data_IF_101112619694
#
_entry.id   IF_101112619694
#
_cell.length_a   1.000
_cell.length_b   1.000
_cell.length_c   1.000
_cell.angle_alpha   90.00
_cell.angle_beta   90.00
_cell.angle_gamma   90.00
#
_symmetry.space_group_name_H-M   'P 1'
#
loop_
_entity.id
_entity.type
_entity.pdbx_description
1 polymer ?
#
# COMPACT_ATOMS: atom_id res chain seq x y z
N UNK A 1 -21.13 -2.50 8.83
CA UNK A 1 -20.02 -2.51 8.85
C UNK A 1 -19.36 -0.98 8.69
N UNK A 2 -18.22 -1.06 9.41
CA UNK A 2 -18.24 0.83 8.96
C UNK A 2 -16.43 1.18 9.49
N UNK A 3 -15.70 1.72 8.33
CA UNK A 3 -14.50 2.48 9.17
C UNK A 3 -14.52 3.62 9.43
N UNK A 4 -14.05 4.21 10.57
CA UNK A 4 -13.68 5.57 10.89
C UNK A 4 -12.01 5.59 10.33
N UNK A 5 -11.93 7.22 10.07
CA UNK A 5 -9.94 7.26 9.96
C UNK A 5 -10.07 8.78 10.43
N UNK A 6 -9.00 8.73 11.21
CA UNK A 6 -8.42 10.25 11.51
C UNK A 6 -7.03 10.32 11.20
N UNK A 7 -6.88 11.42 10.54
CA UNK A 7 -5.33 11.88 9.60
C UNK A 7 -5.28 13.79 10.38
N UNK A 8 -4.14 13.68 11.49
CA UNK A 8 -3.74 15.13 11.53
C UNK A 8 -1.91 14.80 10.96
N UNK A 9 -2.13 16.20 10.21
CA UNK A 9 -0.70 16.47 9.33
C UNK A 9 -0.36 17.57 9.85
N UNK A 10 1.01 17.79 9.97
CA UNK A 10 1.56 19.40 9.86
C UNK A 10 2.61 20.08 8.78
N UNK A 11 2.09 20.80 8.05
CA UNK A 11 2.91 21.14 7.09
C UNK A 11 4.03 22.63 7.12
N UNK A 12 5.06 22.19 7.34
CA UNK A 12 6.07 23.46 7.76
C UNK A 12 7.22 23.67 6.58
N UNK A 13 6.98 24.62 5.73
CA UNK A 13 7.79 24.89 4.38
C UNK A 13 8.03 23.92 3.52
N UNK A 14 8.99 22.70 3.49
CA UNK A 14 9.09 21.29 2.47
C UNK A 14 8.34 20.33 3.09
N UNK A 15 8.26 20.12 4.30
CA UNK A 15 8.01 19.07 5.20
C UNK A 15 6.84 18.89 5.59
N UNK A 16 5.65 17.75 5.26
CA UNK A 16 4.60 17.56 5.42
C UNK A 16 4.81 16.04 6.23
N UNK A 17 4.16 15.75 7.77
CA UNK A 17 4.26 14.92 8.45
C UNK A 17 2.76 14.49 8.75
N UNK A 18 2.37 13.16 8.84
CA UNK A 18 0.85 12.88 9.44
C UNK A 18 1.49 11.90 10.32
N UNK A 19 0.34 11.96 11.27
CA UNK A 19 0.10 10.63 11.82
C UNK A 19 -1.80 10.34 11.84
N UNK A 20 -1.81 9.10 11.71
CA UNK A 20 -3.29 8.49 11.33
C UNK A 20 -3.42 7.47 12.35
N UNK A 21 -4.87 7.19 12.30
CA UNK A 21 -5.82 5.89 13.30
C UNK A 21 -6.92 6.01 12.35
N UNK A 22 -6.90 4.52 11.97
CA UNK A 22 -8.19 3.86 11.28
C UNK A 22 -9.16 2.80 12.60
N UNK A 23 -10.17 2.85 13.17
CA UNK A 23 -10.94 1.56 13.70
C UNK A 23 -11.89 1.01 12.63
N UNK A 24 -12.23 0.22 12.55
CA UNK A 24 -12.82 -0.82 11.90
C UNK A 24 -13.61 -1.65 12.53
N UNK A 25 -14.84 -1.63 12.60
CA UNK A 25 -16.47 -2.02 13.70
C UNK A 25 -17.56 -2.49 12.56
N UNK A 26 -18.17 -3.63 13.03
CA UNK A 26 -18.66 -4.36 12.87
C UNK A 26 -19.68 -5.20 14.06
N UNK A 27 -20.76 -5.82 13.94
CA UNK A 27 -21.49 -6.71 14.41
C UNK A 27 -23.15 -6.56 14.18
N UNK A 28 -23.68 -7.39 14.67
CA UNK A 28 -25.67 -7.69 14.38
C UNK A 28 -25.90 -6.63 14.89
N UNK A 29 -27.03 -5.47 14.05
CA UNK A 29 -27.50 -5.01 14.93
C UNK A 29 -26.87 -3.40 15.40
N UNK A 30 -25.25 -3.56 14.87
CA UNK A 30 -24.60 -2.07 15.11
C UNK A 30 -24.51 -1.40 14.02
N UNK A 31 -24.81 -0.50 14.43
CA UNK A 31 -25.04 1.08 13.54
C UNK A 31 -23.54 2.02 13.43
N UNK A 32 -23.79 2.40 12.42
CA UNK A 32 -22.62 4.29 12.39
C UNK A 32 -22.93 4.50 14.29
N UNK A 33 -21.61 4.73 14.39
CA UNK A 33 -21.11 5.25 15.93
C UNK A 33 -21.08 6.74 15.82
N UNK A 34 -21.60 7.56 16.24
CA UNK A 34 -21.07 9.27 15.77
C UNK A 34 -20.09 9.91 16.87
N UNK A 35 -19.82 8.80 17.70
CA UNK A 35 -18.35 8.50 18.77
C UNK A 35 -17.08 8.69 18.28
N UNK A 36 -17.12 7.56 17.37
CA UNK A 36 -16.10 6.75 16.42
C UNK A 36 -15.80 7.79 15.48
N UNK A 37 -16.95 9.00 15.31
CA UNK A 37 -16.15 9.92 13.74
C UNK A 37 -16.30 10.96 14.46
N UNK A 38 -15.49 11.35 16.00
CA UNK A 38 -15.24 12.77 16.92
C UNK A 38 -14.16 12.83 16.34
N UNK A 39 -13.19 13.61 15.61
CA UNK A 39 -12.37 14.20 15.68
C UNK A 39 -11.34 14.39 16.77
N UNK A 40 -12.23 14.25 17.63
CA UNK A 40 -11.17 14.72 19.11
C UNK A 40 -11.32 12.91 19.84
N UNK A 41 -11.92 12.55 18.94
CA UNK A 41 -12.05 10.77 19.88
C UNK A 41 -10.30 10.49 19.56
N UNK A 42 -9.35 9.62 20.17
CA UNK A 42 -8.37 9.50 20.08
C UNK A 42 -8.20 7.79 20.28
N UNK A 43 -8.75 7.12 18.83
CA UNK A 43 -9.47 5.30 19.14
C UNK A 43 -7.78 4.72 19.53
N UNK A 44 -6.65 5.09 19.28
CA UNK A 44 -5.35 4.39 20.90
C UNK A 44 -6.00 4.27 21.60
N UNK A 45 -6.69 5.70 22.91
CA UNK A 45 -6.83 5.48 23.89
C UNK A 45 -8.30 5.03 24.00
N UNK A 46 -9.28 5.80 23.66
CA UNK A 46 -10.94 4.66 23.98
C UNK A 46 -10.84 3.87 23.78
N UNK A 47 -10.48 2.82 22.67
CA UNK A 47 -11.04 1.50 22.14
C UNK A 47 -10.89 0.83 23.76
N UNK A 48 -9.63 0.80 24.01
CA UNK A 48 -9.01 0.19 25.72
C UNK A 48 -10.29 0.35 26.54
N UNK A 49 -10.75 1.66 27.10
CA UNK A 49 -11.12 2.18 27.92
C UNK A 49 -12.70 2.21 28.20
N UNK A 50 -12.96 1.61 26.58
CA UNK A 50 -14.64 1.62 26.11
C UNK A 50 -14.82 0.15 26.21
N UNK A 51 -13.96 -0.84 25.94
CA UNK A 51 -14.21 -2.16 25.46
C UNK A 51 -14.91 -1.90 24.13
N UNK A 52 -14.93 -1.26 23.43
CA UNK A 52 -15.35 -1.18 21.99
C UNK A 52 -14.78 -2.50 20.96
N UNK A 53 -15.25 -3.39 20.80
CA UNK A 53 -15.12 -4.26 19.61
C UNK A 53 -14.42 -3.75 18.34
N UNK A 54 -13.34 -4.02 17.62
CA UNK A 54 -13.06 -3.76 16.58
C UNK A 54 -11.53 -4.08 16.11
N UNK A 55 -11.03 -3.20 15.00
CA UNK A 55 -9.81 -3.33 14.57
C UNK A 55 -9.10 -1.95 14.09
N UNK A 56 -8.16 -1.78 15.00
CA UNK A 56 -7.44 -0.71 15.07
C UNK A 56 -6.32 -0.87 14.13
N UNK A 57 -6.16 0.23 13.73
CA UNK A 57 -4.48 0.59 12.56
C UNK A 57 -4.21 1.88 13.02
N UNK A 58 -2.85 2.16 12.68
CA UNK A 58 -2.07 3.57 13.19
C UNK A 58 -1.13 3.51 12.38
N UNK A 59 -1.31 4.44 11.48
CA UNK A 59 -0.56 5.21 10.06
C UNK A 59 0.45 6.35 10.52
N UNK A 60 1.62 6.56 9.92
CA UNK A 60 2.62 7.55 9.84
C UNK A 60 3.13 7.89 8.94
N UNK A 61 3.23 9.05 8.27
CA UNK A 61 3.49 9.37 6.82
C UNK A 61 4.20 10.71 6.85
N UNK A 62 4.77 11.04 5.72
CA UNK A 62 5.64 12.06 5.62
C UNK A 62 6.07 12.34 3.87
N UNK A 63 6.33 13.24 4.16
CA UNK A 63 7.04 14.02 2.41
C UNK A 63 7.99 15.19 2.72
N UNK A 64 8.96 15.24 2.24
CA UNK A 64 10.10 16.25 2.01
C UNK A 64 10.47 16.37 0.53
N UNK A 65 9.99 18.15 -0.09
CA UNK A 65 10.05 18.01 -1.04
C UNK A 65 11.47 19.17 -1.12
N UNK A 66 12.21 18.67 -1.94
CA UNK A 66 13.94 19.60 -2.08
C UNK A 66 13.99 19.94 -3.70
N UNK A 67 14.33 21.11 -4.12
CA UNK A 67 14.69 21.23 -5.58
C UNK A 67 15.61 20.70 -5.77
N UNK A 68 16.67 20.13 -5.08
CA UNK A 68 17.96 19.33 -5.38
C UNK A 68 17.68 18.00 -5.37
N UNK A 69 16.98 17.24 -4.71
CA UNK A 69 16.84 15.55 -4.29
C UNK A 69 14.97 15.50 -5.01
N UNK A 70 13.83 16.14 -5.63
CA UNK A 70 12.91 16.10 -5.89
C UNK A 70 12.41 15.61 -4.35
N UNK A 71 11.25 14.97 -4.61
CA UNK A 71 10.08 14.46 -3.84
C UNK A 71 10.48 13.10 -3.18
N UNK A 72 10.72 13.44 -1.53
CA UNK A 72 10.77 12.14 -0.96
C UNK A 72 10.02 11.68 -0.08
N UNK A 73 8.79 10.69 -0.49
CA UNK A 73 7.23 10.35 0.31
C UNK A 73 7.88 9.13 1.31
N UNK A 74 7.46 9.35 2.43
CA UNK A 74 7.52 7.63 3.40
C UNK A 74 6.22 7.37 4.07
N UNK A 75 5.65 6.12 4.24
CA UNK A 75 4.50 5.90 4.98
C UNK A 75 4.68 4.77 5.87
N UNK A 76 4.33 4.17 6.95
CA UNK A 76 4.24 3.49 7.86
C UNK A 76 2.76 3.23 8.12
N UNK A 77 2.39 1.62 8.30
CA UNK A 77 1.41 1.08 9.07
C UNK A 77 1.47 0.56 10.40
N UNK A 78 1.30 0.67 10.91
CA UNK A 78 1.31 -0.80 12.12
C UNK A 78 -0.28 -1.27 12.22
N UNK A 79 -0.61 -2.61 12.00
CA UNK A 79 -1.74 -3.04 12.28
C UNK A 79 -2.00 -4.34 13.45
N UNK A 80 -3.00 -4.70 13.95
CA UNK A 80 -2.44 -5.64 15.30
C UNK A 80 -2.27 -4.81 16.46
N UNK A 81 -1.94 -3.80 16.70
CA UNK A 81 -1.04 -3.34 18.31
C UNK A 81 -1.53 -3.54 19.36
N UNK A 82 -0.40 -4.72 19.98
CA UNK A 82 -1.13 -5.59 21.07
C UNK A 82 -0.13 -4.50 22.26
N UNK A 83 -0.46 -3.99 23.14
CA UNK A 83 -0.09 -2.92 24.28
C UNK A 83 -0.55 -3.56 25.85
N UNK A 84 -0.98 -4.70 26.02
CA UNK A 84 -1.23 -5.59 27.26
C UNK A 84 0.03 -6.76 27.38
N UNK A 85 -0.16 -6.59 29.10
CA UNK A 85 1.34 -7.81 29.80
C UNK A 85 1.03 -8.81 28.61
N UNK A 86 2.49 -9.32 28.12
CA UNK A 86 2.78 -10.80 27.70
C UNK A 86 2.97 -12.01 28.48
N UNK A 87 1.73 -12.48 28.25
CA UNK A 87 1.31 -14.10 29.06
C UNK A 87 1.57 -14.79 27.39
N UNK A 88 0.61 -14.73 26.62
CA UNK A 88 0.65 -15.64 25.45
C UNK A 88 0.57 -15.46 24.12
N UNK A 89 0.26 -14.03 24.08
CA UNK A 89 0.45 -13.02 22.66
C UNK A 89 1.53 -12.64 21.70
N UNK A 90 2.13 -12.73 22.92
CA UNK A 90 4.21 -11.98 22.61
C UNK A 90 4.91 -12.72 21.29
N UNK A 91 4.56 -13.86 20.68
CA UNK A 91 4.92 -14.89 19.66
C UNK A 91 4.40 -14.33 18.14
N UNK A 92 2.98 -13.85 17.98
CA UNK A 92 2.59 -13.27 17.08
C UNK A 92 3.64 -12.41 16.38
N UNK A 93 3.46 -12.66 14.79
CA UNK A 93 4.64 -12.02 14.01
C UNK A 93 4.02 -10.48 13.56
N UNK A 94 5.12 -9.30 14.50
CA UNK A 94 4.41 -8.11 13.58
C UNK A 94 3.60 -7.71 12.42
N UNK A 95 2.47 -7.16 12.55
CA UNK A 95 1.64 -6.52 11.33
C UNK A 95 1.92 -5.64 10.88
N UNK A 96 2.65 -4.95 9.61
CA UNK A 96 2.93 -3.69 9.13
C UNK A 96 3.13 -3.99 7.82
N UNK A 97 3.16 -2.46 7.51
CA UNK A 97 3.00 -2.12 5.87
C UNK A 97 4.11 -1.11 6.13
N UNK A 98 5.12 -0.85 5.30
CA UNK A 98 6.04 0.48 5.35
C UNK A 98 6.27 0.79 3.86
N UNK A 99 6.55 1.64 2.94
CA UNK A 99 6.76 2.15 1.62
C UNK A 99 7.69 3.73 2.37
N UNK A 100 8.50 3.74 0.71
CA UNK A 100 9.21 4.81 0.60
C UNK A 100 9.52 4.86 -0.47
N UNK A 101 9.41 5.91 -1.04
CA UNK A 101 9.35 6.82 -2.60
C UNK A 101 10.21 7.77 -2.77
N UNK A 102 11.31 8.07 -3.70
CA UNK A 102 11.86 9.13 -4.03
C UNK A 102 11.43 9.12 -5.73
N UNK A 103 10.64 10.72 -6.41
CA UNK A 103 10.39 10.97 -7.56
C UNK A 103 10.87 12.18 -7.93
N UNK A 104 11.04 12.44 -8.91
CA UNK A 104 11.97 13.55 -9.25
C UNK A 104 13.00 13.97 -8.97
N UNK A 105 14.19 12.86 -8.82
CA UNK A 105 15.69 13.52 -8.67
C UNK A 105 16.27 13.93 -10.13
N UNK A 106 16.66 14.95 -9.58
CA UNK A 106 17.34 15.47 -11.36
C UNK A 106 18.55 14.79 -11.64
N UNK A 107 18.45 14.01 -13.14
CA UNK A 107 19.27 13.18 -13.89
C UNK A 107 19.92 14.89 -15.26
N UNK A 108 20.63 14.18 -15.93
CA UNK A 108 21.16 15.20 -16.87
C UNK A 108 19.66 15.86 -17.85
N UNK A 109 20.08 17.28 -18.48
CA UNK A 109 18.96 17.84 -18.73
C UNK A 109 17.17 17.27 -17.84
N UNK A 110 16.29 17.41 -18.63
CA UNK A 110 15.08 17.50 -18.17
C UNK A 110 14.81 15.74 -18.07
N UNK A 111 15.87 14.61 -18.10
CA UNK A 111 15.41 13.35 -17.28
C UNK A 111 15.20 13.29 -15.75
N UNK A 112 14.39 12.79 -15.18
CA UNK A 112 14.10 12.56 -13.64
C UNK A 112 14.29 11.33 -13.21
N UNK A 113 14.76 10.97 -12.12
CA UNK A 113 15.03 9.34 -11.70
C UNK A 113 13.63 9.03 -10.33
N UNK A 114 13.32 8.44 -10.36
CA UNK A 114 12.85 7.86 -9.26
C UNK A 114 12.72 6.21 -8.70
N UNK A 115 12.60 6.10 -7.54
CA UNK A 115 12.85 4.81 -6.90
C UNK A 115 11.68 4.50 -5.80
N UNK A 116 11.43 3.68 -5.79
CA UNK A 116 10.12 3.28 -4.40
C UNK A 116 10.78 2.15 -3.74
N UNK A 117 9.99 1.66 -2.66
CA UNK A 117 10.32 0.58 -1.93
C UNK A 117 9.16 0.06 -1.14
N UNK A 118 8.29 -0.73 -1.24
CA UNK A 118 7.25 -0.89 -0.35
C UNK A 118 7.28 -2.70 0.39
N UNK A 119 6.77 -2.63 1.42
CA UNK A 119 7.00 -4.14 2.15
C UNK A 119 5.83 -4.24 2.98
N UNK A 120 4.89 -5.28 3.11
CA UNK A 120 3.68 -5.65 3.64
C UNK A 120 4.33 -6.88 4.24
N UNK A 121 3.98 -7.10 5.93
CA UNK A 121 4.14 -8.23 6.47
C UNK A 121 3.03 -9.23 6.19
N UNK A 122 3.30 -10.43 6.45
CA UNK A 122 2.51 -11.89 6.37
C UNK A 122 0.85 -11.16 6.59
N UNK A 123 0.84 -10.72 8.31
CA UNK A 123 -0.49 -10.65 8.93
C UNK A 123 -0.81 -9.21 8.25
N UNK A 124 -0.46 -8.17 8.19
CA UNK A 124 -0.81 -6.71 7.41
C UNK A 124 -2.22 -7.48 6.95
N UNK A 125 -3.25 -6.60 7.58
CA UNK A 125 -4.76 -6.67 7.36
C UNK A 125 -5.87 -7.22 7.86
N UNK A 126 -4.98 -8.27 8.82
CA UNK A 126 -5.28 -9.68 9.03
C UNK A 126 -5.87 -9.46 10.59
N UNK A 127 -6.94 -10.41 10.69
CA UNK A 127 -7.43 -10.14 12.13
C UNK A 127 -8.42 -11.40 12.79
N UNK A 128 -8.41 -11.49 13.67
CA UNK A 128 -9.19 -12.51 14.08
C UNK A 128 -10.52 -13.05 13.86
N UNK A 129 -11.18 -11.87 13.71
CA UNK A 129 -12.47 -11.51 13.07
C UNK A 129 -12.61 -11.34 12.15
N UNK A 130 -13.19 -12.19 11.19
CA UNK A 130 -12.79 -12.20 9.61
C UNK A 130 -13.96 -10.83 8.72
N UNK A 131 -14.92 -10.62 9.82
CA UNK A 131 -16.05 -8.71 9.50
C UNK A 131 -15.29 -7.87 10.06
N UNK A 132 -13.79 -7.89 10.58
CA UNK A 132 -13.14 -6.78 10.83
C UNK A 132 -11.83 -6.72 9.98
N UNK A 133 -11.86 -7.46 8.66
CA UNK A 133 -10.76 -7.42 8.11
C UNK A 133 -10.74 -6.25 7.12
N UNK A 134 -9.23 -5.52 7.07
CA UNK A 134 -9.40 -4.48 5.94
C UNK A 134 -9.39 -4.20 4.48
N UNK A 135 -10.66 -5.27 4.04
CA UNK A 135 -10.76 -4.85 2.73
C UNK A 135 -12.83 -4.81 2.47
N UNK A 136 -12.98 -4.37 1.11
CA UNK A 136 -14.57 -3.79 0.99
C UNK A 136 -14.62 -5.20 -0.56
N UNK A 137 -15.49 -5.87 -0.24
CA UNK A 137 -16.13 -6.63 -1.16
C UNK A 137 -14.56 -7.70 -2.10
N UNK A 138 -13.95 -8.41 -0.68
CA UNK A 138 -12.55 -9.12 -1.06
C UNK A 138 -11.43 -8.22 -1.69
N UNK A 139 -11.63 -6.86 -2.09
CA UNK A 139 -10.72 -5.82 -2.39
C UNK A 139 -10.23 -5.15 -1.05
N UNK A 140 -8.55 -5.15 -0.61
CA UNK A 140 -8.47 -4.35 0.10
C UNK A 140 -8.42 -3.12 0.00
N UNK A 141 -8.74 -2.25 1.30
CA UNK A 141 -8.82 -0.82 1.43
C UNK A 141 -7.69 -0.14 1.83
N UNK A 142 -6.31 -1.05 1.94
CA UNK A 142 -5.17 -0.41 1.83
C UNK A 142 -4.36 -0.76 0.48
N UNK A 143 -3.34 -1.83 0.46
CA UNK A 143 -2.42 -2.32 -0.35
C UNK A 143 -3.06 -3.56 -0.82
N UNK A 144 -3.22 -4.13 -1.54
CA UNK A 144 -3.94 -4.46 -2.21
C UNK A 144 -3.69 -6.33 -1.98
N UNK A 145 -2.34 -6.80 -1.74
CA UNK A 145 -1.65 -7.53 -1.07
C UNK A 145 -1.66 -7.55 0.31
N UNK A 146 -0.78 -8.40 1.14
CA UNK A 146 -0.43 -8.68 1.90
C UNK A 146 1.04 -9.83 1.72
N UNK A 147 1.96 -9.77 2.21
CA UNK A 147 3.07 -11.04 2.48
C UNK A 147 4.20 -10.84 0.92
N UNK A 148 4.34 -9.08 0.74
CA UNK A 148 5.31 -8.65 -0.28
C UNK A 148 6.60 -8.09 -0.08
N UNK A 149 7.29 -8.00 -0.98
CA UNK A 149 7.88 -6.61 -1.04
C UNK A 149 8.35 -6.24 -2.13
N UNK A 150 8.09 -5.13 -3.01
CA UNK A 150 8.56 -4.63 -4.19
C UNK A 150 9.27 -3.35 -4.22
N UNK A 151 10.54 -3.82 -4.99
CA UNK A 151 11.56 -2.00 -5.32
C UNK A 151 11.12 -2.09 -6.76
N UNK A 152 11.10 -0.31 -7.01
CA UNK A 152 11.06 -0.06 -8.18
C UNK A 152 11.84 1.15 -8.71
N UNK A 153 12.90 1.07 -9.27
CA UNK A 153 13.61 2.06 -10.04
C UNK A 153 13.74 2.38 -11.25
N UNK A 154 14.05 3.45 -11.54
CA UNK A 154 13.67 4.37 -13.32
C UNK A 154 14.14 5.48 -13.44
N UNK A 155 13.76 6.10 -14.85
CA UNK A 155 14.07 7.07 -15.29
C UNK A 155 12.90 8.31 -16.00
N UNK A 156 12.19 8.73 -15.96
CA UNK A 156 10.90 9.84 -16.51
C UNK A 156 11.96 10.28 -17.89
N UNK A 157 11.95 9.91 -19.11
CA UNK A 157 12.72 10.19 -20.07
C UNK A 157 12.27 11.42 -20.98
N UNK A 158 12.25 12.80 -20.79
CA UNK A 158 11.61 13.83 -21.61
C UNK A 158 11.80 13.62 -23.33
N UNK A 159 11.49 13.06 -23.64
CA UNK A 159 12.21 12.56 -24.99
C UNK A 159 11.03 13.41 -25.85
N UNK A 160 10.07 13.49 -25.64
CA UNK A 160 8.82 13.93 -26.16
C UNK A 160 8.41 15.31 -25.08
N UNK A 161 7.80 16.60 -25.39
CA UNK A 161 7.36 17.62 -25.13
C UNK A 161 6.58 17.87 -24.21
N UNK A 162 5.53 16.57 -24.51
CA UNK A 162 4.57 16.95 -23.89
C UNK A 162 3.98 15.41 -23.72
N UNK A 163 4.90 14.22 -23.21
CA UNK A 163 4.71 12.90 -22.84
C UNK A 163 6.21 12.02 -22.48
N UNK A 164 6.30 12.56 -21.00
CA UNK A 164 7.29 11.72 -20.73
C UNK A 164 7.42 10.40 -20.83
N UNK A 165 8.42 9.34 -21.07
CA UNK A 165 8.51 8.43 -21.18
C UNK A 165 9.24 7.58 -19.60
N UNK A 166 8.43 7.11 -19.18
CA UNK A 166 8.71 6.28 -17.74
C UNK A 166 9.29 5.20 -17.88
N UNK A 167 10.81 4.76 -18.06
CA UNK A 167 11.73 3.52 -18.20
C UNK A 167 12.14 2.98 -16.92
N UNK A 168 12.07 1.41 -16.83
CA UNK A 168 11.83 0.88 -15.11
C UNK A 168 11.95 -0.35 -15.23
N UNK A 169 12.47 -0.83 -14.10
CA UNK A 169 13.25 -1.90 -13.85
C UNK A 169 12.48 -2.13 -12.23
N UNK A 170 11.63 -3.27 -11.99
CA UNK A 170 11.38 -3.76 -10.58
C UNK A 170 11.21 -5.26 -10.33
N UNK A 171 11.60 -5.27 -8.77
CA UNK A 171 11.85 -5.89 -8.46
C UNK A 171 10.72 -6.65 -7.24
N UNK A 172 9.59 -7.79 -7.58
CA UNK A 172 8.99 -8.26 -6.75
C UNK A 172 9.31 -9.92 -5.67
N UNK A 173 9.14 -9.51 -4.33
CA UNK A 173 9.21 -10.72 -3.64
C UNK A 173 7.81 -11.13 -2.95
N UNK A 174 7.02 -12.35 -3.43
CA UNK A 174 5.87 -12.91 -2.85
C UNK A 174 5.32 -14.19 -2.03
N UNK A 175 5.14 -13.69 -0.83
CA UNK A 175 5.24 -15.05 -0.22
C UNK A 175 3.80 -15.49 -0.21
N UNK A 176 3.09 -16.94 0.38
CA UNK A 176 1.68 -17.21 0.23
C UNK A 176 0.54 -17.02 0.79
N UNK A 177 1.04 -15.72 1.65
CA UNK A 177 0.49 -14.99 2.40
C UNK A 177 -0.78 -13.66 1.95
N UNK A 178 -2.13 -14.20 2.60
CA UNK A 178 -2.77 -13.56 1.90
C UNK A 178 -3.79 -13.00 2.99
N UNK A 179 -4.57 -12.04 2.94
CA UNK A 179 -5.10 -10.73 4.46
C UNK A 179 -6.43 -11.85 4.31
N UNK A 180 -6.95 -12.61 3.22
CA UNK A 180 -8.49 -13.26 2.91
C UNK A 180 -8.18 -14.55 3.87
N UNK A 181 -6.90 -15.18 4.18
CA UNK A 181 -7.19 -16.33 4.85
C UNK A 181 -6.93 -16.36 6.48
N UNK A 182 -7.88 -17.35 6.49
CA UNK A 182 -8.20 -17.36 8.03
C UNK A 182 -6.94 -16.99 9.24
N UNK A 183 -6.87 -15.88 10.27
CA UNK A 183 -5.85 -15.64 11.06
C UNK A 183 -5.66 -16.87 11.98
N UNK A 184 -3.82 -17.30 11.61
CA UNK A 184 -3.14 -18.47 12.60
C UNK A 184 -3.87 -18.50 13.46
N UNK A 185 -3.56 -19.70 14.49
CA UNK A 185 -3.96 -19.84 16.14
C UNK A 185 -2.88 -19.75 17.01
N UNK A 186 -3.23 -19.15 18.12
CA UNK A 186 -2.38 -19.38 19.24
C UNK A 186 -0.82 -20.37 18.65
N UNK A 187 -1.12 -21.43 18.81
CA UNK A 187 -0.09 -22.46 18.60
C UNK A 187 1.21 -22.61 17.37
N UNK A 188 0.27 -21.70 16.74
CA UNK A 188 1.32 -21.51 15.63
C UNK A 188 1.79 -20.46 14.96
N UNK A 189 2.00 -19.27 15.62
CA UNK A 189 2.50 -18.05 16.30
C UNK A 189 3.78 -17.85 15.73
N UNK A 190 4.60 -18.74 16.67
CA UNK A 190 6.07 -19.23 16.52
C UNK A 190 6.18 -19.50 15.44
N UNK A 191 5.41 -20.22 14.57
CA UNK A 191 5.99 -20.87 13.18
C UNK A 191 5.51 -19.87 12.06
N UNK A 192 4.67 -18.88 12.29
CA UNK A 192 4.26 -18.08 11.83
C UNK A 192 5.41 -17.12 11.18
N UNK A 193 5.90 -16.78 9.84
CA UNK A 193 6.91 -16.46 9.31
C UNK A 193 6.04 -14.64 9.39
N UNK A 194 6.91 -13.61 10.10
CA UNK A 194 6.49 -12.09 10.03
C UNK A 194 6.82 -11.54 8.37
N UNK A 195 6.99 -11.93 7.84
CA UNK A 195 7.18 -11.24 6.61
C UNK A 195 6.64 -12.75 4.94
N UNK A 196 7.46 -13.69 5.01
CA UNK A 196 7.62 -14.77 3.59
C UNK A 196 6.71 -15.81 3.99
N UNK A 197 5.87 -16.13 4.00
CA UNK A 197 5.13 -17.24 4.12
C UNK A 197 5.45 -18.48 2.98
N UNK A 198 5.53 -19.24 3.30
CA UNK A 198 5.41 -20.37 1.95
C UNK A 198 6.28 -20.40 1.18
N UNK A 199 6.58 -21.02 0.03
CA UNK A 199 7.03 -20.83 -1.28
C UNK A 199 6.75 -19.08 -1.67
N UNK A 200 8.41 -18.44 -1.99
CA UNK A 200 8.72 -17.28 -2.60
C UNK A 200 8.67 -17.10 -4.24
N UNK A 201 7.65 -16.41 -4.42
CA UNK A 201 7.45 -16.16 -5.97
C UNK A 201 8.51 -15.10 -5.94
N UNK A 202 9.01 -14.60 -7.28
CA UNK A 202 9.98 -13.32 -7.17
C UNK A 202 9.74 -13.03 -8.68
N UNK A 203 9.59 -11.84 -9.32
CA UNK A 203 9.17 -11.05 -10.06
C UNK A 203 10.25 -10.04 -10.45
N UNK A 204 11.04 -10.21 -11.58
CA UNK A 204 11.59 -8.87 -12.13
C UNK A 204 10.93 -8.68 -13.07
N UNK A 205 10.80 -7.26 -13.29
CA UNK A 205 10.32 -6.94 -14.32
C UNK A 205 11.17 -5.37 -15.13
N UNK A 206 11.43 -5.68 -16.49
CA UNK A 206 11.88 -4.30 -17.23
C UNK A 206 10.50 -3.89 -18.17
N UNK A 207 10.17 -2.65 -17.92
CA UNK A 207 8.70 -1.66 -18.49
C UNK A 207 9.09 -0.19 -19.09
N UNK A 208 8.55 -0.23 -19.94
CA UNK A 208 8.38 1.56 -20.40
C UNK A 208 6.16 1.65 -20.03
N UNK A 209 6.36 2.74 -19.82
CA UNK A 209 5.02 3.52 -19.38
C UNK A 209 5.15 5.10 -19.91
N UNK A 210 3.87 4.90 -20.39
CA UNK A 210 3.75 6.72 -20.84
C UNK A 210 2.08 6.89 -20.77
N UNK A 211 2.01 8.82 -20.90
CA UNK A 211 0.77 9.27 -20.91
C UNK A 211 1.25 10.15 -21.71
N UNK A 212 -0.49 10.47 -22.19
CA UNK A 212 -0.52 11.55 -23.54
C UNK A 212 -1.71 11.71 -23.46
N UNK A 213 -2.16 13.36 -23.38
CA UNK A 213 -3.23 13.97 -23.21
C UNK A 213 -3.15 14.94 -24.94
N UNK A 214 -4.54 14.11 -25.72
CA UNK A 214 -4.71 15.24 -27.51
C UNK A 214 -6.40 15.11 -26.97
N UNK A 215 -6.41 17.00 -26.75
CA UNK A 215 -7.78 17.31 -27.18
C UNK A 215 -9.02 16.80 -25.96
N UNK A 216 -9.47 15.83 -26.05
CA UNK A 216 -10.42 15.36 -24.91
C UNK A 216 -10.15 14.21 -25.08
N UNK A 217 -9.51 13.35 -25.06
CA UNK A 217 -8.54 12.11 -25.10
C UNK A 217 -7.43 12.02 -24.30
N UNK A 218 -7.86 11.35 -23.46
CA UNK A 218 -6.32 10.73 -21.85
C UNK A 218 -5.95 9.39 -22.63
N UNK A 219 -4.67 9.20 -22.81
CA UNK A 219 -4.19 7.67 -22.86
C UNK A 219 -3.02 7.31 -22.09
N UNK A 220 -3.36 6.20 -21.22
CA UNK A 220 -2.11 5.68 -21.06
C UNK A 220 -1.47 4.19 -21.11
N UNK A 221 -0.40 4.00 -21.10
CA UNK A 221 0.17 2.74 -21.67
C UNK A 221 1.12 2.49 -20.41
N UNK A 222 1.67 0.63 -19.84
CA UNK A 222 2.52 0.33 -19.11
C UNK A 222 2.82 -1.13 -20.21
N UNK A 223 3.73 -0.99 -20.48
CA UNK A 223 4.19 -2.64 -21.19
C UNK A 223 5.78 -2.85 -20.63
N UNK A 224 5.52 -4.03 -20.49
CA UNK A 224 7.07 -4.81 -19.79
C UNK A 224 6.73 -6.38 -19.82
N UNK A 225 8.01 -6.80 -19.79
CA UNK A 225 8.55 -8.22 -19.93
C UNK A 225 8.56 -8.47 -18.17
N UNK A 226 8.12 -9.39 -17.59
CA UNK A 226 8.12 -9.72 -16.28
C UNK A 226 8.79 -11.82 -16.70
N UNK A 227 9.87 -11.63 -15.79
CA UNK A 227 10.86 -13.45 -15.53
C UNK A 227 9.55 -13.24 -13.97
N UNK A 228 9.59 -14.72 -13.79
CA UNK A 228 8.68 -15.00 -12.44
C UNK A 228 9.46 -16.60 -12.07
N UNK A 229 10.20 -16.57 -10.68
CA UNK A 229 10.99 -17.74 -10.47
C UNK A 229 9.96 -17.97 -9.14
N UNK A 230 9.54 -19.57 -9.20
CA UNK A 230 9.11 -20.28 -8.26
C UNK A 230 7.28 -19.52 -8.62
N UNK A 231 7.01 -19.33 -10.28
CA UNK A 231 5.68 -19.44 -10.41
C UNK A 231 4.45 -19.82 -9.90
N UNK A 232 3.51 -19.13 -9.45
CA UNK A 232 2.44 -20.00 -8.60
C UNK A 232 2.57 -20.76 -7.65
N UNK A 233 3.86 -20.22 -6.68
CA UNK A 233 4.57 -20.71 -5.35
C UNK A 233 4.89 -21.95 -5.57
N UNK A 234 4.94 -22.30 -7.24
CA UNK A 234 5.80 -24.27 -6.71
C UNK A 234 7.10 -24.05 -6.90
N UNK A 235 7.95 -24.19 -6.67
CA UNK A 235 9.56 -24.28 -6.41
C UNK A 235 10.24 -25.05 -7.96
N UNK A 236 11.07 -24.25 -8.29
CA UNK A 236 11.34 -24.45 -9.34
C UNK A 236 10.54 -23.84 -10.67
N UNK A 237 9.40 -23.93 -10.80
CA UNK A 237 8.79 -23.51 -11.80
C UNK A 237 9.25 -21.81 -12.25
N UNK A 238 9.21 -21.79 -13.65
CA UNK A 238 9.74 -20.14 -13.79
C UNK A 238 8.96 -19.95 -15.26
N UNK A 239 8.82 -18.33 -15.27
CA UNK A 239 7.71 -18.42 -15.91
C UNK A 239 8.30 -16.64 -17.01
N UNK A 240 8.42 -16.57 -17.97
CA UNK A 240 8.54 -15.22 -19.06
C UNK A 240 7.47 -14.83 -19.62
N UNK A 241 7.04 -13.53 -19.49
CA UNK A 241 5.63 -13.62 -19.85
C UNK A 241 5.80 -11.42 -20.65
N UNK A 242 4.70 -11.19 -21.70
CA UNK A 242 4.91 -9.76 -21.81
C UNK A 242 3.47 -9.60 -21.28
N UNK A 243 3.46 -8.36 -20.07
CA UNK A 243 1.99 -8.16 -19.48
C UNK A 243 2.63 -6.53 -19.98
N UNK A 244 1.09 -5.97 -20.08
CA UNK A 244 0.82 -4.32 -20.46
C UNK A 244 -0.77 -4.13 -20.20
N UNK A 245 -0.69 -2.65 -19.75
CA UNK A 245 -2.25 -2.39 -19.83
C UNK A 245 -2.51 -0.60 -20.40
N UNK A 246 -3.48 -0.66 -21.41
CA UNK A 246 -3.53 0.28 -21.77
C UNK A 246 -4.97 0.79 -21.16
N UNK A 247 -4.85 1.96 -20.94
CA UNK A 247 -6.28 2.90 -20.31
C UNK A 247 -6.55 4.32 -21.49
N UNK A 248 -7.68 4.42 -22.00
CA UNK A 248 -7.88 5.27 -22.53
C UNK A 248 -9.74 6.09 -22.45
N UNK A 249 -9.44 7.38 -21.95
CA UNK A 249 -10.45 7.94 -21.42
C UNK A 249 -11.02 8.94 -22.32
N UNK A 250 -12.17 9.69 -22.13
CA UNK A 250 -12.99 10.64 -23.11
C UNK A 250 -13.04 11.81 -21.94
N UNK A 251 -12.64 12.66 -22.10
CA UNK A 251 -13.16 13.93 -20.99
C UNK A 251 -13.85 15.08 -22.09
N UNK A 252 -15.15 15.38 -22.05
CA UNK A 252 -15.55 15.88 -22.95
C UNK A 252 -15.47 17.54 -22.55
N UNK A 253 -14.90 18.44 -22.92
CA UNK A 253 -14.80 19.39 -22.63
C UNK A 253 -16.37 20.15 -23.17
N UNK A 254 -17.48 20.28 -22.06
CA UNK A 254 -18.94 20.82 -22.28
C UNK A 254 -18.39 22.41 -21.98
N UNK A 255 -18.17 23.40 -22.76
CA UNK A 255 -18.51 24.92 -22.82
C UNK A 255 -19.90 25.10 -22.89
N UNK A 256 -20.21 25.32 -21.11
CA UNK A 256 -21.85 25.62 -21.17
C UNK A 256 -21.36 27.50 -21.10
N UNK A 257 -21.55 28.25 -22.02
CA UNK A 257 -21.75 29.37 -21.91
C UNK A 257 -23.34 29.88 -21.38
N UNK A 258 -23.71 30.19 -20.06
CA UNK A 258 -24.65 31.04 -19.38
C UNK A 258 -24.48 32.47 -19.75
#
# INVERSE_FOLDING_TARGET
>A
RYLSVHRLALRHATWEVGASESFLYTGAGRGFEPTLSNPFNIFALSWRNERTDGNLAMGLDGLWRTRRFGNLGWQILLDDLQIDKCDTICHEPSSYGASVTMEGLPLHGDHRAFASYTRVSNLAYRTPNPAERYDVFGVGIGRGFSDYDEARIGADVAIFKTAPLRIYGAFRRQGEGDYRKAYPPFASYTATPGIFSGVVTKVARIAVSGAAHYRSFESSADIGVNHEANADHVIGRSRSELAGRIKMSWVPRLHADF
#
